data_IF_943593043258
#
_entry.id   IF_943593043258
#
_cell.length_a   1.000
_cell.length_b   1.000
_cell.length_c   1.000
_cell.angle_alpha   90.00
_cell.angle_beta   90.00
_cell.angle_gamma   90.00
#
_symmetry.space_group_name_H-M   'P 1'
#
loop_
_entity.id
_entity.type
_entity.pdbx_description
1 polymer ?
#
# COMPACT_ATOMS: atom_id res chain seq x y z
N UNK A 1 31.55 -16.88 -34.62
CA UNK A 1 30.90 -15.43 -35.21
C UNK A 1 29.68 -15.35 -33.83
N UNK A 2 29.33 -15.08 -32.74
CA UNK A 2 28.06 -15.28 -31.94
C UNK A 2 27.62 -13.86 -32.44
N UNK A 3 26.43 -13.55 -32.50
CA UNK A 3 25.93 -12.36 -32.31
C UNK A 3 25.20 -12.47 -31.51
N UNK A 4 25.30 -11.20 -30.25
CA UNK A 4 24.77 -11.70 -29.07
C UNK A 4 23.51 -10.25 -29.47
N UNK A 5 22.47 -11.17 -29.72
CA UNK A 5 21.16 -10.52 -29.51
C UNK A 5 20.57 -9.67 -28.61
N UNK A 6 21.06 -8.28 -28.82
CA UNK A 6 20.41 -7.47 -27.99
C UNK A 6 19.11 -7.38 -27.71
N UNK A 7 18.60 -7.31 -26.39
CA UNK A 7 16.48 -7.48 -26.68
C UNK A 7 16.34 -5.77 -26.72
N UNK A 8 15.94 -6.17 -28.03
CA UNK A 8 15.54 -4.44 -27.99
C UNK A 8 14.33 -3.95 -26.87
N UNK A 9 14.06 -3.06 -25.98
CA UNK A 9 13.43 -2.45 -25.99
C UNK A 9 13.31 -0.98 -26.55
N UNK A 10 12.45 -1.01 -27.42
CA UNK A 10 12.25 -0.10 -28.74
C UNK A 10 11.89 1.07 -28.57
N UNK A 11 11.05 1.25 -26.56
CA UNK A 11 10.65 2.57 -25.94
C UNK A 11 11.38 3.13 -24.97
N UNK A 12 11.57 4.18 -24.83
CA UNK A 12 12.49 4.63 -23.52
C UNK A 12 11.48 4.33 -22.11
N UNK A 13 12.03 4.28 -21.27
CA UNK A 13 11.57 4.17 -19.96
C UNK A 13 10.83 5.44 -19.64
N UNK A 14 9.72 5.26 -18.84
CA UNK A 14 8.68 5.91 -18.32
C UNK A 14 8.87 6.11 -16.95
N UNK A 15 8.39 7.45 -16.77
CA UNK A 15 8.23 7.50 -15.54
C UNK A 15 7.52 6.54 -14.20
N UNK A 16 7.03 5.63 -14.92
CA UNK A 16 6.17 4.50 -14.02
C UNK A 16 6.89 3.28 -13.86
N UNK A 17 7.72 3.27 -15.29
CA UNK A 17 8.52 1.98 -15.20
C UNK A 17 9.63 2.24 -14.12
N UNK A 18 10.01 3.32 -14.20
CA UNK A 18 11.08 3.49 -13.02
C UNK A 18 10.37 3.58 -11.31
N UNK A 19 8.77 3.68 -11.18
CA UNK A 19 8.37 3.51 -9.92
C UNK A 19 8.20 2.41 -9.72
N UNK A 20 7.42 1.44 -10.44
CA UNK A 20 7.57 0.08 -10.83
C UNK A 20 8.63 -0.65 -10.18
N UNK A 21 9.67 -0.60 -10.81
CA UNK A 21 10.92 -1.08 -10.17
C UNK A 21 11.34 -0.74 -8.65
N UNK A 22 11.14 0.16 -8.40
CA UNK A 22 11.74 0.85 -6.67
C UNK A 22 10.28 -0.09 -6.28
N UNK A 23 9.28 -0.11 -6.20
CA UNK A 23 8.23 -1.16 -5.36
C UNK A 23 8.76 -2.26 -5.23
N UNK A 24 9.13 -3.06 -6.38
CA UNK A 24 9.02 -4.47 -6.52
C UNK A 24 10.99 -4.69 -5.45
N UNK A 25 12.22 -3.36 -5.85
CA UNK A 25 13.19 -3.61 -5.28
C UNK A 25 12.51 -3.28 -3.84
N UNK A 26 12.02 -2.60 -3.34
CA UNK A 26 11.70 -2.21 -1.82
C UNK A 26 10.62 -3.67 -0.92
N UNK A 27 10.10 -4.06 -2.22
CA UNK A 27 9.20 -5.36 -2.03
C UNK A 27 10.39 -6.78 -1.52
N UNK A 28 11.42 -7.01 -2.27
CA UNK A 28 12.56 -7.95 -2.08
C UNK A 28 13.22 -7.43 -1.12
N UNK A 29 13.87 -6.36 -1.19
CA UNK A 29 15.50 -6.26 -0.06
C UNK A 29 14.62 -5.07 0.83
N UNK A 30 13.98 -4.34 0.84
CA UNK A 30 13.75 -3.29 1.83
C UNK A 30 14.24 -1.97 1.20
N UNK A 31 13.97 -0.99 1.83
CA UNK A 31 14.65 0.35 1.42
C UNK A 31 16.41 0.43 1.50
N UNK A 32 17.02 -0.49 1.53
CA UNK A 32 18.53 -0.38 1.40
C UNK A 32 18.66 -0.87 -0.07
N UNK A 33 17.59 -1.71 -0.56
CA UNK A 33 17.50 -2.18 -1.86
C UNK A 33 17.93 -1.24 -3.16
N UNK A 34 17.31 0.18 -2.59
CA UNK A 34 17.02 1.54 -3.10
C UNK A 34 18.27 2.35 -3.82
N UNK A 35 19.23 1.21 -4.16
CA UNK A 35 20.21 1.98 -5.42
C UNK A 35 20.29 2.20 -6.45
N UNK A 36 20.91 3.02 -6.64
CA UNK A 36 21.17 3.66 -8.62
C UNK A 36 21.52 2.18 -9.16
N UNK A 37 22.86 1.85 -9.13
CA UNK A 37 23.26 0.37 -9.56
C UNK A 37 22.18 -0.93 -9.86
N UNK A 38 21.13 -1.18 -8.64
CA UNK A 38 20.40 -1.88 -8.93
C UNK A 38 19.05 -1.49 -9.56
N UNK A 39 18.63 -0.68 -9.99
CA UNK A 39 17.26 -0.06 -10.73
C UNK A 39 18.06 -0.56 -11.87
N UNK A 40 19.66 0.32 -12.33
CA UNK A 40 19.70 0.01 -13.47
C UNK A 40 19.93 -1.48 -13.72
N UNK A 41 19.91 -2.10 -13.13
CA UNK A 41 20.46 -3.37 -13.53
C UNK A 41 18.98 -4.29 -13.91
N UNK A 42 17.97 -3.96 -12.71
CA UNK A 42 16.58 -4.44 -12.89
C UNK A 42 15.85 -4.10 -14.09
N UNK A 43 16.18 -2.75 -14.80
CA UNK A 43 15.80 -2.10 -16.02
C UNK A 43 16.48 -2.16 -16.91
N UNK A 44 17.75 -2.98 -17.15
CA UNK A 44 18.52 -3.08 -18.39
C UNK A 44 19.20 -2.09 -18.27
N UNK A 45 19.35 -0.90 -18.20
CA UNK A 45 19.92 0.31 -18.41
C UNK A 45 20.92 0.75 -17.69
N UNK A 46 21.73 1.85 -18.23
CA UNK A 46 22.50 2.88 -18.25
C UNK A 46 22.24 3.34 -16.68
N UNK A 47 23.63 4.20 -15.89
CA UNK A 47 23.27 4.91 -15.10
C UNK A 47 23.00 6.48 -15.68
N UNK A 48 23.17 6.78 -16.62
CA UNK A 48 23.13 7.98 -17.18
C UNK A 48 21.52 7.94 -17.66
N UNK A 49 20.61 6.70 -18.19
CA UNK A 49 19.03 6.96 -18.16
C UNK A 49 18.61 7.59 -16.79
N UNK A 50 19.03 6.67 -15.96
CA UNK A 50 18.31 6.85 -14.31
C UNK A 50 18.84 8.83 -14.08
N UNK A 51 19.47 9.67 -14.63
CA UNK A 51 19.65 10.64 -14.43
C UNK A 51 19.48 11.48 -15.43
N UNK A 52 18.63 10.91 -16.18
CA UNK A 52 17.86 11.90 -17.50
C UNK A 52 16.62 11.84 -16.36
N UNK A 53 15.86 11.05 -16.00
CA UNK A 53 14.90 10.92 -14.82
C UNK A 53 15.07 11.99 -13.72
N UNK A 54 15.96 11.43 -12.73
CA UNK A 54 15.77 11.93 -12.03
C UNK A 54 17.31 12.61 -11.72
N UNK A 55 17.69 13.70 -10.54
CA UNK A 55 18.68 14.68 -10.23
C UNK A 55 19.52 13.48 -9.23
N UNK A 56 18.73 13.25 -8.86
CA UNK A 56 19.93 11.52 -7.59
C UNK A 56 18.54 10.89 -6.87
N UNK A 57 19.16 9.84 -5.98
CA UNK A 57 18.57 8.92 -5.57
C UNK A 57 17.60 9.97 -4.53
N UNK A 58 17.84 10.84 -4.05
CA UNK A 58 16.59 11.36 -2.99
C UNK A 58 15.66 12.22 -3.53
N UNK A 59 15.64 12.64 -4.74
CA UNK A 59 14.71 12.75 -5.77
C UNK A 59 14.03 11.27 -6.33
N UNK A 60 14.79 10.81 -6.60
CA UNK A 60 13.74 9.42 -6.74
C UNK A 60 13.27 9.13 -5.74
N UNK A 61 13.55 8.90 -4.42
CA UNK A 61 13.27 8.43 -3.25
C UNK A 61 11.76 9.34 -2.94
N UNK A 62 11.91 10.43 -3.13
CA UNK A 62 10.91 11.44 -3.26
C UNK A 62 9.65 11.38 -4.01
N UNK A 63 9.99 11.03 -5.12
CA UNK A 63 9.36 10.22 -6.27
C UNK A 63 8.18 9.24 -6.08
N UNK A 64 9.13 8.18 -5.23
CA UNK A 64 8.19 6.87 -5.13
C UNK A 64 7.39 6.82 -4.11
N UNK A 65 7.57 7.95 -2.81
CA UNK A 65 6.35 8.52 -1.75
C UNK A 65 5.52 9.03 -2.37
N UNK A 66 5.50 9.92 -2.98
CA UNK A 66 4.59 10.62 -4.18
C UNK A 66 3.60 9.56 -4.97
N UNK A 67 4.28 8.56 -5.41
CA UNK A 67 3.85 7.94 -6.38
C UNK A 67 2.89 7.06 -5.63
N UNK A 68 3.47 6.36 -4.26
CA UNK A 68 2.85 5.61 -3.14
C UNK A 68 1.88 6.40 -2.36
N UNK A 69 1.87 7.61 -2.32
CA UNK A 69 0.78 8.28 -1.42
C UNK A 69 -0.35 8.66 -2.61
N UNK A 70 -0.12 9.25 -3.97
CA UNK A 70 -1.70 8.77 -5.08
C UNK A 70 -1.74 7.62 -5.17
N UNK A 71 -1.25 6.61 -5.44
CA UNK A 71 -2.27 5.02 -5.12
C UNK A 71 -2.47 5.27 -3.94
N UNK A 72 -2.65 4.92 -2.98
CA UNK A 72 -3.43 4.97 -2.02
C UNK A 72 -4.41 6.25 -1.76
N UNK A 73 -4.09 7.43 -2.59
CA UNK A 73 -5.65 8.28 -2.32
C UNK A 73 -6.35 7.41 -3.48
N UNK A 74 -6.01 7.04 -4.63
CA UNK A 74 -7.12 6.67 -5.89
C UNK A 74 -7.86 5.37 -4.64
N UNK A 75 -7.26 4.50 -4.02
CA UNK A 75 -8.09 3.62 -3.23
C UNK A 75 -8.69 4.45 -1.99
N UNK A 76 -8.64 4.91 -1.68
CA UNK A 76 -9.06 6.01 -0.48
C UNK A 76 -10.48 6.35 -1.18
N UNK A 77 -10.28 7.04 -2.54
CA UNK A 77 -11.68 7.62 -2.72
C UNK A 77 -12.27 6.20 -3.37
N UNK A 78 -11.70 5.33 -3.79
CA UNK A 78 -13.28 4.15 -3.63
C UNK A 78 -13.54 3.81 -2.86
N UNK A 79 -12.90 4.26 -1.25
CA UNK A 79 -13.86 3.62 -0.39
C UNK A 79 -14.51 4.59 0.18
N UNK A 80 -14.14 6.08 -0.10
CA UNK A 80 -15.66 7.14 0.48
C UNK A 80 -16.25 7.32 -0.93
N UNK A 81 -16.28 6.70 -2.09
CA UNK A 81 -17.40 6.69 -3.29
C UNK A 81 -18.23 5.72 -2.86
N UNK A 82 -18.55 5.00 -2.08
CA UNK A 82 -19.32 3.93 -1.56
C UNK A 82 -20.37 4.12 -0.47
N UNK A 83 -20.39 5.40 -0.21
CA UNK A 83 -21.23 6.14 0.42
C UNK A 83 -22.68 5.78 0.56
N UNK A 84 -22.88 5.29 -0.96
CA UNK A 84 -24.75 4.45 -1.11
C UNK A 84 -24.82 3.47 -0.74
N UNK A 85 -23.30 2.41 -0.41
CA UNK A 85 -23.40 1.01 -0.61
C UNK A 85 -23.95 0.67 0.91
N UNK A 86 -24.73 -0.42 1.13
CA UNK A 86 -25.13 -0.83 2.38
C UNK A 86 -23.97 -0.68 3.19
N UNK A 87 -24.16 -0.31 4.74
CA UNK A 87 -22.84 -0.43 5.47
C UNK A 87 -22.03 -1.61 5.84
N UNK A 88 -22.99 -2.83 5.68
CA UNK A 88 -22.34 -4.18 6.02
C UNK A 88 -21.48 -4.52 4.66
N UNK A 89 -21.97 -4.35 3.29
CA UNK A 89 -21.36 -4.36 2.41
C UNK A 89 -20.09 -3.61 2.39
N UNK A 90 -20.34 -2.05 2.58
CA UNK A 90 -19.02 -1.33 2.39
C UNK A 90 -17.99 -2.19 3.42
N UNK A 91 -18.08 -2.14 5.04
CA UNK A 91 -17.47 -2.53 5.37
C UNK A 91 -16.29 -4.18 5.28
N UNK A 92 -17.28 -4.99 4.50
CA UNK A 92 -16.81 -6.11 3.53
C UNK A 92 -15.69 -6.13 2.82
N UNK A 93 -15.65 -5.05 1.77
CA UNK A 93 -15.23 -4.24 0.50
C UNK A 93 -14.25 -3.79 1.18
N UNK A 94 -14.12 -3.15 2.06
CA UNK A 94 -13.12 -2.59 3.03
C UNK A 94 -11.77 -3.60 3.27
N UNK A 95 -12.57 -4.11 4.01
CA UNK A 95 -12.13 -5.64 4.43
C UNK A 95 -10.88 -6.59 3.43
N UNK A 96 -11.71 -6.50 2.45
CA UNK A 96 -11.30 -7.39 0.98
C UNK A 96 -10.19 -6.42 0.72
N UNK A 97 -10.30 -4.90 0.47
CA UNK A 97 -9.41 -4.13 -0.25
C UNK A 97 -8.05 -4.27 1.05
N UNK A 98 -8.05 -4.62 2.22
CA UNK A 98 -6.73 -4.40 3.28
C UNK A 98 -6.30 -5.68 3.11
N UNK A 99 -6.98 -7.12 2.39
CA UNK A 99 -6.69 -7.89 2.58
C UNK A 99 -6.07 -8.74 1.43
N UNK A 100 -5.27 -7.60 0.61
CA UNK A 100 -4.65 -8.06 -0.89
C UNK A 100 -3.09 -8.46 -0.47
N UNK A 101 -2.63 -8.88 -0.76
CA UNK A 101 -1.11 -9.19 -0.27
C UNK A 101 0.01 -8.89 -1.06
N UNK A 102 -0.44 -8.36 -2.84
CA UNK A 102 0.23 -7.51 -3.75
C UNK A 102 0.39 -6.42 -2.84
N UNK A 103 0.03 -5.57 -1.87
CA UNK A 103 0.15 -4.19 -1.46
C UNK A 103 0.73 -4.46 -0.32
N UNK A 104 0.76 -5.73 0.45
CA UNK A 104 1.42 -6.05 2.04
C UNK A 104 3.20 -5.61 2.18
N UNK A 105 3.66 -6.02 1.09
CA UNK A 105 5.08 -6.36 0.72
C UNK A 105 5.70 -4.42 0.98
N UNK A 106 5.10 -3.60 -0.13
CA UNK A 106 5.35 -2.19 -0.18
C UNK A 106 4.56 -1.63 0.85
N UNK A 107 3.66 -1.76 1.65
CA UNK A 107 2.88 -1.22 2.70
C UNK A 107 3.87 -1.36 3.87
N UNK A 108 4.32 -2.04 4.59
CA UNK A 108 5.38 -2.72 5.26
C UNK A 108 6.74 -2.41 5.34
N UNK A 109 7.39 -2.02 4.17
CA UNK A 109 8.07 -1.49 3.64
C UNK A 109 8.33 0.21 3.88
N UNK A 110 7.76 0.81 3.45
CA UNK A 110 6.71 2.43 4.01
C UNK A 110 6.77 2.53 5.43
N UNK A 111 6.14 1.50 5.76
CA UNK A 111 5.86 1.85 7.56
C UNK A 111 7.01 1.57 7.77
N UNK A 112 8.05 0.43 7.62
CA UNK A 112 9.11 0.48 8.16
C UNK A 112 10.18 1.91 7.83
N UNK A 113 10.08 2.07 6.83
CA UNK A 113 10.46 3.96 6.69
C UNK A 113 9.87 4.98 7.35
N UNK A 114 8.79 5.12 7.62
CA UNK A 114 8.04 5.98 8.37
C UNK A 114 8.57 6.45 9.56
N UNK A 115 9.39 5.19 10.34
CA UNK A 115 10.21 5.37 11.59
C UNK A 115 11.37 6.16 11.08
N UNK A 116 11.84 6.07 10.47
CA UNK A 116 13.17 6.84 10.06
C UNK A 116 13.29 8.40 9.22
N UNK A 117 11.92 8.41 8.76
CA UNK A 117 11.68 9.88 7.76
C UNK A 117 10.35 10.41 7.94
N UNK A 118 10.69 11.33 8.28
CA UNK A 118 9.32 12.27 8.86
C UNK A 118 8.42 12.77 7.82
N UNK A 119 8.59 12.71 6.24
CA UNK A 119 7.87 12.85 5.23
C UNK A 119 7.22 11.65 4.98
N UNK A 120 7.72 10.47 5.00
CA UNK A 120 7.28 8.77 4.92
C UNK A 120 6.02 8.91 5.68
N UNK A 121 6.85 9.09 7.34
CA UNK A 121 5.73 9.13 8.03
C UNK A 121 4.43 9.69 8.48
N UNK A 122 4.67 10.88 8.28
CA UNK A 122 3.34 12.00 7.51
C UNK A 122 2.34 11.61 7.19
N UNK A 123 2.85 10.72 5.51
CA UNK A 123 1.91 10.49 4.78
C UNK A 123 1.52 8.88 5.03
N UNK A 124 2.05 8.25 5.77
CA UNK A 124 1.57 7.16 6.56
C UNK A 124 0.00 7.25 7.64
N UNK A 125 0.59 8.37 8.41
CA UNK A 125 -0.42 8.68 9.20
C UNK A 125 -1.55 9.39 8.44
N UNK A 126 -1.51 9.92 7.64
CA UNK A 126 -2.62 10.64 6.92
C UNK A 126 -3.28 9.80 6.44
N UNK A 127 -2.58 8.49 5.82
CA UNK A 127 -3.74 7.33 4.98
C UNK A 127 -4.37 6.71 6.15
N UNK A 128 -3.38 6.56 7.46
CA UNK A 128 -4.47 5.90 8.76
C UNK A 128 -5.83 6.71 9.25
N UNK A 129 -5.22 7.70 9.48
CA UNK A 129 -6.45 8.61 9.71
C UNK A 129 -7.87 8.30 8.71
N UNK A 130 -7.57 8.81 7.36
CA UNK A 130 -8.48 8.51 6.56
C UNK A 130 -8.88 7.30 6.42
N UNK A 131 -8.29 6.33 5.98
CA UNK A 131 -9.03 4.93 6.44
C UNK A 131 -9.49 4.62 7.48
N UNK A 132 -9.46 4.92 8.74
CA UNK A 132 -9.94 4.59 10.12
C UNK A 132 -11.15 5.93 9.94
N UNK A 133 -11.28 6.60 9.45
CA UNK A 133 -12.70 7.81 9.64
C UNK A 133 -13.51 7.02 8.70
N UNK A 134 -13.37 6.24 7.35
CA UNK A 134 -14.24 5.70 6.78
C UNK A 134 -14.62 4.23 7.12
N UNK A 135 -13.77 3.30 8.24
CA UNK A 135 -14.60 2.23 8.79
C UNK A 135 -15.00 2.98 9.45
N UNK A 136 -15.06 3.82 10.65
CA UNK A 136 -16.20 4.69 11.27
C UNK A 136 -17.28 5.16 11.26
N UNK A 137 -17.40 5.86 9.97
CA UNK A 137 -18.21 6.32 9.39
C UNK A 137 -19.39 4.98 9.06
N UNK A 138 -18.92 3.86 8.55
CA UNK A 138 -19.11 3.04 8.12
C UNK A 138 -20.31 2.29 9.13
N UNK A 139 -19.37 1.94 10.64
CA UNK A 139 -19.74 1.51 11.59
C UNK A 139 -21.32 2.12 12.63
N UNK A 140 -20.85 3.84 11.96
CA UNK A 140 -21.52 4.57 12.51
C UNK A 140 -23.17 4.77 11.51
N UNK A 141 -22.97 4.26 10.34
CA UNK A 141 -23.89 4.41 9.07
C UNK A 141 -24.75 2.95 9.72
N UNK A 142 -23.99 2.38 10.34
CA UNK A 142 -24.87 0.58 10.30
C UNK A 142 -25.86 0.73 11.68
N UNK A 143 -25.69 1.69 12.52
CA UNK A 143 -26.44 1.90 13.58
C UNK A 143 -25.71 1.60 14.68
N UNK A 144 -24.32 1.99 14.90
CA UNK A 144 -23.98 1.84 16.37
C UNK A 144 -23.69 3.27 17.12
N UNK A 145 -23.70 3.33 18.41
CA UNK A 145 -23.72 4.75 19.14
C UNK A 145 -22.20 4.91 18.99
N UNK A 146 -21.56 6.33 19.43
CA UNK A 146 -20.41 6.31 18.92
C UNK A 146 -19.60 6.10 19.43
N UNK A 147 -19.26 5.67 20.92
CA UNK A 147 -18.67 5.32 21.47
C UNK A 147 -18.43 3.15 20.85
N UNK A 148 -19.22 2.70 20.56
CA UNK A 148 -19.22 0.97 19.79
C UNK A 148 -18.50 1.15 18.65
N UNK A 149 -18.89 2.54 17.73
CA UNK A 149 -18.48 2.73 16.55
C UNK A 149 -17.44 2.96 16.67
N UNK A 150 -16.38 3.75 17.54
CA UNK A 150 -14.93 3.86 17.54
C UNK A 150 -14.14 2.56 18.27
N UNK A 151 -15.15 2.22 19.11
CA UNK A 151 -14.22 0.34 19.95
C UNK A 151 -14.16 -0.40 18.28
N UNK A 152 -14.97 -0.74 17.23
CA UNK A 152 -15.16 -2.07 16.83
C UNK A 152 -14.40 -1.26 15.16
N UNK A 153 -14.09 0.22 15.35
CA UNK A 153 -13.89 0.65 14.21
C UNK A 153 -11.57 0.42 14.74
N UNK A 154 -11.67 0.76 15.83
CA UNK A 154 -10.30 0.56 16.78
C UNK A 154 -9.76 -1.14 16.32
N UNK A 155 -10.60 -2.01 16.46
CA UNK A 155 -10.69 -3.03 16.36
C UNK A 155 -10.14 -3.69 14.74
N UNK A 156 -10.88 -3.76 14.16
CA UNK A 156 -10.77 -4.14 12.73
C UNK A 156 -9.55 -3.06 12.07
N UNK A 157 -9.40 -1.41 12.40
CA UNK A 157 -8.29 -1.34 11.66
C UNK A 157 -6.52 -1.65 12.06
N UNK A 158 -6.76 -2.14 14.07
CA UNK A 158 -5.43 -2.82 14.54
C UNK A 158 -5.18 -4.56 13.82
N UNK A 159 -6.54 -5.33 14.03
CA UNK A 159 -6.65 -6.19 12.85
C UNK A 159 -5.66 -6.18 11.74
N UNK A 160 -6.28 -4.88 10.54
CA UNK A 160 -5.52 -4.52 9.84
C UNK A 160 -3.99 -4.45 9.53
N UNK A 161 -3.95 -3.88 10.35
CA UNK A 161 -2.36 -3.55 11.01
C UNK A 161 -1.58 -4.49 10.82
N UNK A 162 -2.40 -5.76 12.11
CA UNK A 162 -1.58 -7.45 12.55
C UNK A 162 -1.55 -7.75 11.22
N UNK A 163 -2.70 -8.13 10.49
CA UNK A 163 -1.98 -8.48 9.41
C UNK A 163 -0.81 -8.24 8.04
N UNK A 164 -0.45 -6.93 8.39
CA UNK A 164 0.53 -6.26 7.70
C UNK A 164 1.82 -7.00 8.13
N UNK A 165 1.63 -6.98 9.31
CA UNK A 165 2.93 -7.24 10.23
C UNK A 165 3.41 -8.21 10.45
N UNK A 166 2.29 -9.30 10.34
CA UNK A 166 2.46 -10.74 11.02
C UNK A 166 3.23 -11.63 9.67
N UNK A 167 3.82 -12.18 10.23
CA UNK A 167 5.02 -13.28 9.22
C UNK A 167 4.02 -14.67 8.93
N UNK A 168 3.44 -14.69 9.83
CA UNK A 168 2.41 -16.18 9.68
C UNK A 168 1.42 -16.02 8.92
N UNK A 169 1.68 -17.33 8.06
CA UNK A 169 0.41 -17.63 7.23
C UNK A 169 -0.46 -18.29 7.74
N UNK A 170 -0.62 -18.53 9.33
CA UNK A 170 -1.63 -19.45 9.69
C UNK A 170 -2.09 -18.16 10.14
N UNK A 171 -2.04 -17.06 10.12
CA UNK A 171 -2.96 -15.74 9.35
C UNK A 171 -3.85 -15.71 8.86
N UNK A 172 -4.90 -16.48 8.77
CA UNK A 172 -5.23 -16.20 7.15
C UNK A 172 -6.34 -15.06 7.24
N UNK A 173 -6.34 -14.49 5.97
CA UNK A 173 -7.45 -13.77 5.78
C UNK A 173 -8.39 -14.03 4.42
N UNK A 174 -8.23 -15.10 4.17
CA UNK A 174 -9.52 -15.53 3.70
C UNK A 174 -10.96 -14.98 3.87
N UNK A 175 -11.28 -15.18 2.61
CA UNK A 175 -13.04 -14.87 2.44
C UNK A 175 -14.12 -15.28 3.95
N UNK A 176 -13.50 -16.35 4.19
CA UNK A 176 -14.47 -17.33 5.46
C UNK A 176 -13.87 -16.69 6.29
N UNK A 177 -12.78 -16.48 6.94
CA UNK A 177 -11.94 -15.49 8.29
C UNK A 177 -12.59 -14.23 8.78
N UNK A 178 -12.57 -13.54 7.03
CA UNK A 178 -13.24 -12.15 7.42
C UNK A 178 -14.27 -11.63 7.18
N UNK A 179 -15.50 -12.81 6.58
CA UNK A 179 -17.04 -12.71 6.77
C UNK A 179 -17.34 -13.34 8.67
N UNK A 180 -16.42 -14.12 8.66
CA UNK A 180 -16.76 -14.32 10.12
C UNK A 180 -16.40 -12.93 11.17
N UNK A 181 -15.37 -12.96 10.64
CA UNK A 181 -15.02 -11.27 11.72
C UNK A 181 -15.80 -10.37 11.65
N UNK A 182 -16.46 -9.71 10.40
CA UNK A 182 -16.91 -9.19 10.10
C UNK A 182 -18.30 -9.36 11.01
N UNK A 183 -19.22 -10.53 10.68
CA UNK A 183 -20.31 -11.05 11.86
C UNK A 183 -19.82 -10.79 13.11
N UNK A 184 -18.95 -11.03 13.56
CA UNK A 184 -18.25 -11.08 15.24
C UNK A 184 -18.22 -9.00 15.59
N UNK A 185 -18.01 -8.56 14.89
CA UNK A 185 -17.98 -6.87 14.71
C UNK A 185 -19.13 -6.14 14.28
N UNK A 186 -20.60 -6.90 14.06
CA UNK A 186 -21.89 -6.52 13.67
C UNK A 186 -22.26 -7.20 14.77
N UNK A 187 -22.31 -7.62 15.55
CA UNK A 187 -23.24 -8.59 16.85
C UNK A 187 -23.31 -7.42 18.06
N UNK A 188 -24.55 -6.82 18.34
CA UNK A 188 -24.65 -6.41 19.46
C UNK A 188 -24.52 -6.76 20.58
#
# INVERSE_FOLDING_TARGET
MLRVMASQRDQPLSFDDWVEAGFALLAEGGFDALRIGRLCERLSVTKGSFYWHFADIQAYRAALVDSWTELRAADRRRLISMGDVDPRERLARMMGMLARPDHWSVERVMRAWALTDDRVGESVRRGDQRVFAAVLQAFTDYGFEPGDAALRSGLLFGAGLGLLHGSDPAVDASPEVRERLLEFLLRD
#
